data_IF_276475304615
#
_entry.id   IF_276475304615
#
_cell.length_a   1.000
_cell.length_b   1.000
_cell.length_c   1.000
_cell.angle_alpha   90.00
_cell.angle_beta   90.00
_cell.angle_gamma   90.00
#
_symmetry.space_group_name_H-M   'P 1'
#
loop_
_entity.id
_entity.type
_entity.pdbx_description
1 polymer ?
#
# COMPACT_ATOMS: atom_id res chain seq x y z
N UNK A 1 -11.52 -40.14 14.30
CA UNK A 1 -11.91 -40.80 13.04
C UNK A 1 -13.34 -41.00 12.72
N UNK A 2 -13.70 -39.45 12.16
CA UNK A 2 -14.91 -39.30 11.46
C UNK A 2 -15.14 -38.12 10.57
N UNK A 3 -15.40 -38.09 9.31
CA UNK A 3 -16.13 -37.26 8.21
C UNK A 3 -15.39 -36.10 8.41
N UNK A 4 -14.40 -35.73 6.86
CA UNK A 4 -14.18 -35.07 6.05
C UNK A 4 -15.47 -34.49 5.47
N UNK A 5 -15.56 -32.78 5.67
CA UNK A 5 -16.41 -31.89 4.92
C UNK A 5 -15.47 -30.57 4.55
N UNK A 6 -15.14 -30.08 3.88
CA UNK A 6 -14.10 -29.15 3.17
C UNK A 6 -14.52 -29.22 1.83
N UNK A 7 -15.87 -28.71 1.44
CA UNK A 7 -15.97 -28.06 -0.02
C UNK A 7 -15.26 -27.52 -0.89
N UNK A 8 -14.66 -28.38 -2.07
CA UNK A 8 -13.97 -27.71 -2.91
C UNK A 8 -15.19 -26.95 -4.31
N UNK A 9 -14.76 -25.49 -3.74
CA UNK A 9 -15.73 -24.39 -4.25
C UNK A 9 -14.40 -24.29 -5.71
N UNK A 10 -14.45 -25.09 -6.51
CA UNK A 10 -14.08 -24.73 -7.60
C UNK A 10 -14.54 -23.89 -8.57
N UNK A 11 -14.42 -22.59 -8.31
CA UNK A 11 -14.70 -21.18 -9.33
C UNK A 11 -13.36 -21.12 -9.99
N UNK A 12 -13.14 -21.01 -10.88
CA UNK A 12 -12.19 -21.03 -12.14
C UNK A 12 -11.62 -19.85 -11.85
N UNK A 13 -10.06 -19.68 -11.01
CA UNK A 13 -9.35 -18.92 -10.78
C UNK A 13 -8.84 -19.01 -12.47
N UNK A 14 -8.97 -17.74 -13.30
CA UNK A 14 -8.57 -17.55 -14.30
C UNK A 14 -6.78 -17.78 -14.02
N UNK A 15 -5.95 -18.49 -15.00
CA UNK A 15 -4.80 -18.84 -14.89
C UNK A 15 -3.97 -17.63 -14.47
N UNK A 16 -2.70 -17.90 -13.31
CA UNK A 16 -1.99 -17.69 -12.93
C UNK A 16 -0.84 -16.19 -13.63
N UNK A 17 -0.89 -17.30 -15.47
CA UNK A 17 -0.96 -16.41 -16.87
C UNK A 17 -1.33 -15.23 -17.21
N UNK A 18 -2.76 -15.46 -17.04
CA UNK A 18 -4.23 -14.26 -17.63
C UNK A 18 -3.76 -13.13 -16.16
N UNK A 19 -3.56 -13.46 -15.09
CA UNK A 19 -3.54 -12.26 -13.95
C UNK A 19 -2.26 -11.43 -14.33
N UNK A 20 -0.81 -12.39 -14.78
CA UNK A 20 0.45 -11.55 -14.70
C UNK A 20 -0.17 -10.77 -15.87
N UNK A 21 -0.32 -11.42 -17.16
CA UNK A 21 -0.91 -10.36 -18.57
C UNK A 21 -1.78 -9.16 -18.01
N UNK A 22 -2.52 -9.20 -17.29
CA UNK A 22 -3.52 -8.41 -16.97
C UNK A 22 -2.91 -6.94 -16.38
N UNK A 23 -1.99 -7.62 -14.95
CA UNK A 23 -1.15 -6.77 -14.46
C UNK A 23 -0.08 -5.80 -15.22
N UNK A 24 0.54 -6.51 -16.44
CA UNK A 24 1.33 -5.92 -17.29
C UNK A 24 0.48 -4.53 -18.02
N UNK A 25 -0.83 -4.64 -18.51
CA UNK A 25 -1.34 -3.92 -19.10
C UNK A 25 -1.53 -2.94 -18.23
N UNK A 26 -2.49 -4.08 -17.23
CA UNK A 26 -2.56 -1.89 -16.19
C UNK A 26 -1.86 -1.50 -15.38
N UNK A 27 0.03 -1.74 -15.43
CA UNK A 27 1.12 -1.03 -15.14
C UNK A 27 1.56 -0.41 -16.34
N UNK A 28 1.29 -0.78 -17.65
CA UNK A 28 1.83 -0.16 -18.64
C UNK A 28 0.87 1.53 -18.78
N UNK A 29 -0.88 1.30 -18.14
CA UNK A 29 -1.61 2.47 -18.01
C UNK A 29 -1.48 3.02 -16.82
N UNK A 30 -1.24 2.75 -16.05
CA UNK A 30 -1.33 3.20 -14.91
C UNK A 30 -0.69 4.91 -14.18
N UNK A 31 0.51 5.24 -15.59
CA UNK A 31 0.66 6.65 -15.25
C UNK A 31 -0.43 7.62 -15.80
N UNK A 32 -1.19 7.23 -16.87
CA UNK A 32 -2.32 8.24 -17.01
C UNK A 32 -3.92 8.04 -15.69
N UNK A 33 -3.88 7.27 -15.38
CA UNK A 33 -5.17 6.39 -14.35
C UNK A 33 -4.55 6.93 -13.28
N UNK A 34 -3.45 7.14 -12.31
CA UNK A 34 -2.98 7.43 -11.42
C UNK A 34 -2.01 8.76 -11.28
N UNK A 35 -2.27 9.43 -10.03
CA UNK A 35 -1.18 10.55 -10.12
C UNK A 35 0.55 10.30 -9.14
N UNK A 36 0.18 8.80 -7.97
CA UNK A 36 0.67 8.37 -7.33
C UNK A 36 0.09 6.42 -7.20
N UNK A 37 1.24 6.00 -7.39
CA UNK A 37 1.05 4.65 -7.19
C UNK A 37 2.69 4.37 -5.87
N UNK A 38 2.56 3.52 -5.18
CA UNK A 38 3.25 2.99 -4.05
C UNK A 38 3.34 1.38 -4.08
N UNK A 39 3.99 1.05 -4.34
CA UNK A 39 4.25 -0.72 -4.39
C UNK A 39 5.24 -1.01 -3.50
N UNK A 40 5.38 -1.65 -2.31
CA UNK A 40 6.34 -2.39 -1.23
C UNK A 40 5.68 -3.85 -1.46
N UNK A 41 6.91 -4.70 -1.68
CA UNK A 41 6.79 -6.44 -1.32
C UNK A 41 6.85 -6.36 -0.08
N UNK A 42 6.37 -6.41 1.26
CA UNK A 42 6.17 -6.84 2.23
C UNK A 42 7.10 -8.62 2.87
N UNK A 43 7.34 -8.71 3.70
CA UNK A 43 8.28 -9.79 4.07
C UNK A 43 7.24 -11.13 3.93
N UNK A 44 6.29 -10.51 4.95
CA UNK A 44 5.44 -11.35 5.05
C UNK A 44 3.83 -10.33 4.60
N UNK A 45 2.45 -11.38 4.84
CA UNK A 45 1.04 -10.83 4.10
C UNK A 45 0.92 -10.28 5.61
N UNK A 46 0.31 -8.80 5.37
CA UNK A 46 -0.92 -8.72 6.41
C UNK A 46 -2.12 -8.46 5.99
N UNK A 47 -2.81 -8.93 7.08
CA UNK A 47 -4.17 -8.98 6.94
C UNK A 47 -4.82 -7.67 7.41
N UNK A 48 -4.46 -6.43 7.97
CA UNK A 48 -4.67 -5.13 7.98
C UNK A 48 -4.19 -4.53 7.53
N UNK A 49 -4.75 -2.72 7.30
CA UNK A 49 -3.87 -1.89 6.88
C UNK A 49 -5.11 -0.43 7.17
N UNK A 50 -4.26 0.21 7.77
CA UNK A 50 -5.02 1.67 8.57
C UNK A 50 -3.57 2.67 8.48
N UNK A 51 -4.08 4.07 7.72
CA UNK A 51 -3.29 4.94 8.25
C UNK A 51 -3.82 5.61 9.74
N UNK A 52 -2.39 5.75 10.41
CA UNK A 52 -2.53 6.77 11.50
C UNK A 52 -2.41 8.10 11.16
N UNK A 53 -3.29 8.60 12.64
CA UNK A 53 -3.46 10.19 12.47
C UNK A 53 -1.59 11.00 11.99
N UNK A 54 -2.03 11.63 11.30
CA UNK A 54 -0.81 12.42 11.28
C UNK A 54 -1.21 13.84 12.03
N UNK A 55 0.30 13.50 12.75
CA UNK A 55 0.04 14.72 14.05
C UNK A 55 0.57 15.70 13.37
N UNK A 56 -0.23 16.54 13.02
CA UNK A 56 0.26 18.35 12.26
C UNK A 56 1.44 19.17 12.83
N UNK A 57 2.33 18.54 13.14
CA UNK A 57 3.58 18.98 13.42
C UNK A 57 3.99 19.72 12.21
N UNK A 58 3.62 20.81 11.71
CA UNK A 58 4.02 21.59 10.85
C UNK A 58 3.93 23.14 11.72
N UNK A 59 4.36 22.88 13.03
CA UNK A 59 4.55 24.09 13.93
C UNK A 59 5.58 24.46 14.81
N UNK A 60 6.32 24.38 14.08
CA UNK A 60 8.09 24.78 14.90
C UNK A 60 8.83 25.63 13.74
N UNK A 61 9.09 26.90 13.43
CA UNK A 61 8.44 28.38 13.56
C UNK A 61 8.35 28.93 11.97
N UNK A 62 7.15 29.58 11.51
CA UNK A 62 7.13 31.25 12.21
C UNK A 62 7.28 31.86 11.02
N UNK A 63 6.19 33.02 10.95
CA UNK A 63 6.24 33.97 10.60
C UNK A 63 6.98 34.01 8.65
N UNK A 64 6.02 34.49 7.70
CA UNK A 64 6.94 35.00 6.36
C UNK A 64 6.56 34.32 5.39
N UNK A 65 6.73 34.58 4.11
CA UNK A 65 6.72 34.32 2.88
C UNK A 65 7.61 32.97 2.67
N UNK A 66 7.08 32.44 1.92
CA UNK A 66 8.44 31.03 1.04
C UNK A 66 8.39 29.92 1.53
N UNK A 67 7.57 29.07 0.87
CA UNK A 67 8.18 27.41 0.67
C UNK A 67 8.43 26.45 1.55
N UNK A 68 7.44 26.10 2.24
CA UNK A 68 7.66 25.14 3.14
C UNK A 68 7.55 23.54 1.80
N UNK A 69 8.60 23.29 1.22
CA UNK A 69 8.33 22.33 0.17
C UNK A 69 8.77 21.20 0.54
N UNK A 70 8.20 20.63 1.85
CA UNK A 70 9.05 19.26 2.38
C UNK A 70 7.94 17.44 1.54
N UNK A 71 8.58 16.53 1.77
CA UNK A 71 7.82 15.82 1.38
C UNK A 71 6.71 15.13 2.39
N UNK A 72 5.50 14.97 2.48
CA UNK A 72 4.35 14.93 3.12
C UNK A 72 4.72 13.11 3.75
N UNK A 73 4.94 13.11 5.05
CA UNK A 73 5.08 11.96 5.64
C UNK A 73 4.13 11.32 6.10
N UNK A 74 3.55 9.96 6.05
CA UNK A 74 2.50 9.53 6.49
C UNK A 74 2.37 8.29 7.30
N UNK A 75 2.49 7.26 7.98
CA UNK A 75 2.24 6.32 8.97
C UNK A 75 1.16 5.72 8.69
N UNK A 76 1.54 4.30 8.15
CA UNK A 76 0.67 2.76 8.01
C UNK A 76 0.56 1.96 8.88
N UNK A 77 -0.24 1.71 10.11
CA UNK A 77 -0.36 0.63 10.77
C UNK A 77 -0.85 -0.66 9.86
N UNK A 78 0.71 -2.06 10.00
CA UNK A 78 -0.06 -3.55 9.23
C UNK A 78 0.79 -4.35 10.35
N UNK A 79 -0.22 -5.53 10.20
CA UNK A 79 0.27 -6.59 10.97
C UNK A 79 1.00 -8.01 9.88
N UNK A 80 1.97 -9.21 10.47
CA UNK A 80 2.13 -10.14 9.92
C UNK A 80 1.42 -10.93 10.08
N UNK A 81 1.34 -11.93 9.17
CA UNK A 81 0.83 -13.11 9.17
C UNK A 81 1.78 -14.20 9.02
N UNK A 82 2.60 -14.98 9.67
CA UNK A 82 3.62 -15.77 9.29
C UNK A 82 3.18 -16.73 9.31
N UNK A 83 2.24 -17.50 9.43
CA UNK A 83 1.36 -18.88 9.67
C UNK A 83 2.54 -19.84 10.73
N UNK A 84 2.70 -19.70 11.93
CA UNK A 84 3.65 -19.88 12.79
C UNK A 84 4.95 -20.26 12.53
N UNK A 85 5.40 -19.76 11.29
CA UNK A 85 6.92 -19.99 10.66
C UNK A 85 7.68 -18.82 12.06
N UNK A 86 7.29 -17.80 12.44
CA UNK A 86 7.97 -17.01 13.26
C UNK A 86 6.75 -16.02 14.03
N UNK A 87 7.23 -14.91 14.76
CA UNK A 87 6.60 -14.54 15.92
C UNK A 87 5.60 -13.41 15.45
N UNK A 88 4.32 -13.35 15.35
CA UNK A 88 3.68 -12.03 14.46
C UNK A 88 3.70 -10.79 15.13
N UNK A 89 4.30 -9.35 13.95
CA UNK A 89 4.60 -8.11 14.51
C UNK A 89 3.89 -7.69 14.71
N UNK A 90 3.60 -6.32 14.92
CA UNK A 90 2.69 -5.06 14.61
C UNK A 90 3.86 -4.16 14.01
N UNK A 91 3.53 -3.55 12.90
CA UNK A 91 4.33 -2.91 12.10
C UNK A 91 4.12 -1.38 12.13
N UNK A 92 4.70 -0.54 12.20
CA UNK A 92 4.34 0.99 11.45
C UNK A 92 5.48 1.44 10.44
N UNK A 93 4.68 1.40 9.31
CA UNK A 93 5.61 1.74 8.08
C UNK A 93 5.34 3.33 8.11
N UNK A 94 6.25 3.85 7.52
CA UNK A 94 6.31 5.25 7.08
C UNK A 94 6.10 5.59 5.35
N UNK A 95 5.35 6.63 5.21
CA UNK A 95 5.48 6.57 3.46
C UNK A 95 6.04 8.31 3.35
N UNK A 96 6.45 8.16 2.44
CA UNK A 96 6.78 10.21 1.93
C UNK A 96 6.17 10.59 0.66
N UNK A 97 5.20 10.95 1.02
CA UNK A 97 4.18 11.20 -0.04
C UNK A 97 4.91 12.65 -1.38
N UNK A 98 5.03 12.90 -2.57
CA UNK A 98 5.47 13.91 -2.95
C UNK A 98 4.46 14.95 -2.67
N UNK A 99 4.80 16.23 -2.09
CA UNK A 99 4.20 17.36 -2.06
C UNK A 99 4.04 17.91 -3.68
N UNK A 100 2.63 17.56 -4.05
CA UNK A 100 1.96 17.88 -5.37
C UNK A 100 2.54 19.79 -5.79
N UNK A 101 2.94 19.93 -6.81
CA UNK A 101 1.72 20.43 -8.12
C UNK A 101 2.94 20.07 -9.83
N UNK A 102 2.99 20.25 -10.75
CA UNK A 102 1.46 21.12 -11.56
C UNK A 102 0.38 20.62 -12.42
N UNK A 103 -0.54 20.51 -12.20
CA UNK A 103 -1.56 20.08 -13.60
C UNK A 103 -0.89 19.67 -15.31
N UNK A 104 -0.53 19.40 -15.95
CA UNK A 104 -0.79 19.15 -17.06
C UNK A 104 -0.47 17.64 -17.73
N UNK A 105 -1.80 16.90 -17.80
CA UNK A 105 -2.01 16.24 -18.25
C UNK A 105 -2.48 16.51 -19.69
N UNK A 106 -1.72 15.80 -20.98
CA UNK A 106 -2.16 16.25 -22.23
C UNK A 106 -3.31 16.31 -22.64
#
# INVERSE_FOLDING_TARGET
MAAEAAEEGAGTLGSAATAAEEFLVWKKNAPFLYDLVVSHALEWPSLTVQWLPSSSSSSSGGGGGGGAGGPLRRRLLLGTHTSDEDPNSLMVAEVQLPLAPPTTKP
#
